data_IF_607599944812
#
_entry.id   IF_607599944812
#
_cell.length_a   1.000
_cell.length_b   1.000
_cell.length_c   1.000
_cell.angle_alpha   90.00
_cell.angle_beta   90.00
_cell.angle_gamma   90.00
#
_symmetry.space_group_name_H-M   'P 1'
#
loop_
_entity.id
_entity.type
_entity.pdbx_description
1 polymer ?
#
# COMPACT_ATOMS: atom_id res chain seq x y z
N UNK A 1 14.74 -2.70 2.07
CA UNK A 1 13.53 -2.59 2.30
C UNK A 1 12.58 -1.29 1.96
N UNK A 2 11.64 -1.06 1.08
CA UNK A 2 11.21 0.17 0.64
C UNK A 2 9.83 0.06 0.96
N UNK A 3 9.03 1.23 1.13
CA UNK A 3 7.64 1.29 0.99
C UNK A 3 7.05 2.82 0.41
N UNK A 4 6.51 2.03 -0.57
CA UNK A 4 5.25 3.66 -1.12
C UNK A 4 4.21 3.41 -0.68
N UNK A 5 3.46 4.44 -0.91
CA UNK A 5 2.34 5.16 -0.17
C UNK A 5 2.08 5.96 -1.57
N UNK A 6 0.98 6.21 -2.06
CA UNK A 6 -0.07 7.37 -2.69
C UNK A 6 -1.40 7.00 -2.10
N UNK A 7 -2.11 8.29 -1.09
CA UNK A 7 -3.16 8.75 -1.35
C UNK A 7 -3.19 10.38 -1.80
N UNK A 8 -2.88 10.60 -2.43
CA UNK A 8 -3.21 12.00 -3.12
C UNK A 8 -4.72 12.14 -4.22
N UNK A 9 -5.28 10.72 -3.99
CA UNK A 9 -6.42 10.86 -5.19
C UNK A 9 -7.71 10.18 -3.99
N UNK A 10 -8.48 9.76 -4.87
CA UNK A 10 -9.92 9.20 -4.59
C UNK A 10 -8.88 7.28 -4.55
N UNK A 11 -7.77 6.69 -5.20
CA UNK A 11 -7.62 6.05 -5.36
C UNK A 11 -5.90 6.26 -4.44
N UNK A 12 -6.01 4.54 -3.37
CA UNK A 12 -4.74 4.61 -2.95
C UNK A 12 -4.25 3.59 -3.30
N UNK A 13 -2.97 3.76 -3.20
CA UNK A 13 -1.69 2.46 -3.77
C UNK A 13 -0.91 2.20 -2.16
N UNK A 14 -0.29 1.30 -2.49
CA UNK A 14 0.80 0.99 -1.95
C UNK A 14 2.18 -0.29 -2.51
N UNK A 15 3.33 0.11 -2.05
CA UNK A 15 4.00 -1.01 -2.76
C UNK A 15 5.44 -1.19 -2.39
N UNK A 16 5.79 -2.37 -1.77
CA UNK A 16 6.58 -2.99 -1.08
C UNK A 16 7.83 -3.57 -2.28
N UNK A 17 9.09 -3.13 -1.86
CA UNK A 17 10.19 -3.52 -2.41
C UNK A 17 11.54 -3.74 -2.04
N UNK A 18 11.86 -5.12 -1.78
CA UNK A 18 13.13 -5.52 -0.37
C UNK A 18 14.31 -4.77 -1.16
N UNK A 19 14.85 -4.02 -2.31
CA UNK A 19 16.07 -3.08 -2.69
C UNK A 19 16.44 -4.11 -3.99
N UNK A 20 15.85 -4.86 -4.41
CA UNK A 20 16.14 -5.90 -5.65
C UNK A 20 15.32 -6.19 -6.79
N UNK A 21 14.16 -5.98 -5.95
CA UNK A 21 12.58 -6.74 -6.73
C UNK A 21 11.60 -6.12 -5.89
N UNK A 22 10.21 -5.76 -6.85
CA UNK A 22 8.77 -5.50 -6.46
C UNK A 22 8.55 -6.71 -5.84
N UNK A 23 8.29 -6.78 -4.74
CA UNK A 23 7.02 -7.78 -3.70
C UNK A 23 6.22 -7.67 -3.73
N UNK A 24 5.27 -6.82 -3.65
CA UNK A 24 3.97 -6.51 -3.90
C UNK A 24 3.36 -5.26 -4.34
N UNK A 25 2.31 -4.93 -4.59
CA UNK A 25 2.11 -3.92 -5.07
C UNK A 25 0.22 -3.93 -4.90
N UNK A 26 -0.51 -3.04 -4.45
CA UNK A 26 -1.53 -3.30 -4.99
C UNK A 26 -2.45 -1.72 -4.59
N UNK A 27 -3.62 -1.27 -5.32
CA UNK A 27 -4.41 -0.36 -5.59
C UNK A 27 -5.44 -0.21 -5.49
N UNK A 28 -6.35 0.63 -4.82
CA UNK A 28 -7.65 0.04 -4.86
C UNK A 28 -8.30 1.86 -4.25
N UNK A 29 -9.48 1.76 -4.74
CA UNK A 29 -10.58 2.86 -4.81
C UNK A 29 -11.06 3.34 -3.47
N UNK A 30 -10.26 4.02 -2.23
CA UNK A 30 -10.52 3.90 -1.09
C UNK A 30 -11.55 5.77 -0.85
N UNK A 31 -12.03 6.37 -1.93
CA UNK A 31 -12.78 7.39 -1.77
C UNK A 31 -12.23 8.48 -1.04
N UNK A 32 -12.59 8.28 0.51
CA UNK A 32 -12.65 9.37 1.41
C UNK A 32 -11.87 8.45 3.04
N UNK A 33 -12.13 7.18 2.82
CA UNK A 33 -11.41 6.35 3.95
C UNK A 33 -9.96 6.27 4.02
N UNK A 34 -8.94 6.93 3.19
CA UNK A 34 -7.63 6.83 3.34
C UNK A 34 -6.86 6.63 4.75
N UNK A 35 -7.52 7.32 5.10
CA UNK A 35 -7.09 7.49 7.20
C UNK A 35 -7.27 6.39 7.76
N UNK A 36 -8.58 5.40 7.60
CA UNK A 36 -8.42 3.90 8.02
C UNK A 36 -8.41 2.80 7.31
N UNK A 37 -8.09 2.62 6.04
CA UNK A 37 -7.60 1.84 5.07
C UNK A 37 -5.99 1.64 5.29
N UNK A 38 -5.47 2.46 5.19
CA UNK A 38 -3.97 2.41 5.01
C UNK A 38 -3.28 1.28 6.12
N UNK A 39 -3.45 1.34 7.34
CA UNK A 39 -2.42 0.41 8.11
C UNK A 39 -2.80 -0.87 8.07
N UNK A 40 -4.45 -1.39 7.70
CA UNK A 40 -4.95 -2.34 8.16
C UNK A 40 -4.19 -3.13 6.72
N UNK A 41 -4.20 -2.14 5.25
CA UNK A 41 -4.04 -2.98 4.07
C UNK A 41 -2.20 -2.85 3.89
N UNK A 42 -1.37 -2.04 4.58
CA UNK A 42 0.05 -2.53 4.86
C UNK A 42 0.40 -3.89 5.41
N UNK A 43 -0.62 -3.64 6.96
CA UNK A 43 0.09 -4.91 7.73
C UNK A 43 -0.17 -5.98 7.05
N UNK A 44 -1.24 -6.24 6.17
CA UNK A 44 -1.88 -7.87 5.51
C UNK A 44 -1.00 -7.83 4.38
N UNK A 45 -0.28 -6.63 4.02
CA UNK A 45 0.72 -7.01 2.69
C UNK A 45 1.86 -7.07 3.10
N UNK A 46 2.48 -6.72 4.50
CA UNK A 46 3.47 -6.96 5.43
C UNK A 46 3.50 -8.76 6.13
N UNK A 47 2.16 -9.33 6.12
CA UNK A 47 2.06 -10.50 6.49
C UNK A 47 2.18 -11.58 5.56
N UNK A 48 2.01 -11.21 4.42
CA UNK A 48 1.89 -12.46 3.00
C UNK A 48 2.84 -12.00 1.98
N UNK A 49 4.53 -11.39 2.23
CA UNK A 49 5.68 -11.57 2.08
C UNK A 49 6.79 -11.93 3.28
#
# INVERSE_FOLDING_TARGET
MLLAIDTATHTMSIALHDGTQLLAEQSWQAGKRQTTELAPAIQRMMALC
#
